data_IF_226837902508
#
_entry.id   IF_226837902508
#
_cell.length_a   1.000
_cell.length_b   1.000
_cell.length_c   1.000
_cell.angle_alpha   90.00
_cell.angle_beta   90.00
_cell.angle_gamma   90.00
#
_symmetry.space_group_name_H-M   'P 1'
#
loop_
_entity.id
_entity.type
_entity.pdbx_description
1 polymer ?
#
# COMPACT_ATOMS: atom_id res chain seq x y z
N UNK A 1 -10.76 18.98 22.91
CA UNK A 1 -12.09 18.72 22.10
C UNK A 1 -11.67 17.58 21.20
N UNK A 2 -12.64 16.60 21.54
CA UNK A 2 -11.99 14.86 20.94
C UNK A 2 -13.85 15.09 19.70
N UNK A 3 -13.39 15.19 18.36
CA UNK A 3 -14.61 15.34 17.49
C UNK A 3 -15.13 13.94 17.59
N UNK A 4 -16.03 13.45 18.21
CA UNK A 4 -16.64 12.00 17.71
C UNK A 4 -16.90 12.07 16.05
N UNK A 5 -16.26 11.04 15.88
CA UNK A 5 -16.48 10.97 14.23
C UNK A 5 -17.68 9.59 13.87
N UNK A 6 -18.21 10.18 12.83
CA UNK A 6 -19.50 9.03 12.52
C UNK A 6 -18.92 7.96 11.94
N UNK A 7 -19.84 6.52 12.37
CA UNK A 7 -19.46 4.55 12.08
C UNK A 7 -18.71 5.10 10.71
N UNK A 8 -19.17 5.86 9.81
CA UNK A 8 -18.83 5.47 8.47
C UNK A 8 -17.76 6.26 7.85
N UNK A 9 -16.90 6.73 9.13
CA UNK A 9 -15.65 7.60 8.57
C UNK A 9 -14.55 6.32 9.07
N UNK A 10 -14.53 5.55 9.52
CA UNK A 10 -14.03 4.32 10.24
C UNK A 10 -13.81 3.11 9.45
N UNK A 11 -14.77 2.94 8.38
CA UNK A 11 -14.74 1.70 7.26
C UNK A 11 -13.58 2.13 6.49
N UNK A 12 -12.99 0.73 6.28
CA UNK A 12 -11.91 0.76 5.94
C UNK A 12 -12.40 0.74 3.92
N UNK A 13 -11.55 1.55 3.77
CA UNK A 13 -11.96 1.95 2.06
C UNK A 13 -10.42 1.77 1.57
N UNK A 14 -9.56 1.56 1.96
CA UNK A 14 -7.94 1.34 1.04
C UNK A 14 -7.31 0.79 1.67
N UNK A 15 -5.67 0.87 1.71
CA UNK A 15 -4.97 -0.41 1.65
C UNK A 15 -3.86 0.30 1.41
N UNK A 16 -2.66 0.28 2.56
CA UNK A 16 -0.77 0.52 2.16
C UNK A 16 -0.65 -1.15 2.18
N UNK A 17 0.04 -1.19 0.82
CA UNK A 17 0.40 -2.98 0.31
C UNK A 17 2.30 -2.29 0.64
N UNK A 18 3.18 -3.07 0.47
CA UNK A 18 4.49 -3.09 0.00
C UNK A 18 4.81 -4.24 -0.73
N UNK A 19 5.31 -4.32 -2.17
CA UNK A 19 5.80 -5.33 -3.19
C UNK A 19 6.87 -4.87 -3.15
N UNK A 20 7.87 -6.39 -3.20
CA UNK A 20 9.14 -6.88 -3.64
C UNK A 20 9.26 -6.67 -4.94
N UNK A 21 10.08 -5.64 -5.72
CA UNK A 21 10.61 -5.40 -6.87
C UNK A 21 11.97 -5.98 -7.53
N UNK A 22 12.10 -6.54 -8.38
CA UNK A 22 13.42 -6.71 -8.70
C UNK A 22 13.98 -5.40 -10.08
N UNK A 23 14.61 -4.56 -9.18
CA UNK A 23 15.00 -3.48 -9.87
C UNK A 23 16.36 -4.06 -10.56
N UNK A 24 16.79 -3.60 -11.98
CA UNK A 24 18.20 -3.65 -12.75
C UNK A 24 18.71 -3.08 -11.94
N UNK A 25 20.17 -3.73 -11.82
CA UNK A 25 21.84 -3.05 -10.76
C UNK A 25 21.46 -3.60 -9.21
N UNK A 26 20.14 -3.46 -8.84
CA UNK A 26 20.15 -3.31 -7.26
C UNK A 26 20.40 -5.50 -7.07
N UNK A 27 21.27 -5.52 -6.15
CA UNK A 27 21.91 -7.04 -5.61
C UNK A 27 20.62 -7.80 -4.76
N UNK A 28 19.65 -6.99 -4.01
CA UNK A 28 18.27 -7.72 -3.52
C UNK A 28 16.85 -6.95 -4.00
N UNK A 29 15.89 -7.68 -3.98
CA UNK A 29 14.74 -7.00 -4.48
C UNK A 29 14.40 -5.94 -3.52
N UNK A 30 14.10 -4.60 -4.11
CA UNK A 30 13.64 -3.01 -3.38
C UNK A 30 12.37 -3.11 -3.24
N UNK A 31 11.64 -3.17 -2.12
CA UNK A 31 10.50 -3.22 -1.20
C UNK A 31 9.58 -1.32 -1.62
N UNK A 32 8.88 -1.26 -2.61
CA UNK A 32 8.43 -0.09 -3.26
C UNK A 32 6.91 -0.10 -2.36
N UNK A 33 6.55 0.81 -1.78
CA UNK A 33 4.90 0.91 -1.53
C UNK A 33 4.02 1.65 -1.87
N UNK A 34 2.79 1.13 -2.23
CA UNK A 34 1.69 1.53 -2.49
C UNK A 34 0.35 1.95 -1.92
N UNK A 35 -0.19 3.04 -2.04
CA UNK A 35 -1.41 3.51 -1.26
C UNK A 35 -2.50 2.57 -2.62
N UNK A 36 -3.57 2.28 -2.20
CA UNK A 36 -4.59 1.93 -3.15
C UNK A 36 -5.80 1.83 -2.27
N UNK A 37 -7.28 2.34 -2.98
CA UNK A 37 -8.59 3.10 -2.65
C UNK A 37 -9.14 2.07 -2.77
N UNK A 38 -9.38 0.28 -2.24
CA UNK A 38 -9.96 -0.54 -2.63
C UNK A 38 -10.34 -1.37 -0.85
N UNK A 39 -11.41 -1.32 -0.55
CA UNK A 39 -12.03 -2.00 0.79
C UNK A 39 -11.00 -3.35 1.00
N UNK A 40 -11.36 -3.81 -0.47
CA UNK A 40 -11.15 -5.56 -0.43
C UNK A 40 -10.04 -5.57 -0.65
N UNK A 41 -8.53 -6.63 0.26
CA UNK A 41 -7.63 -7.04 0.28
C UNK A 41 -7.03 -7.53 -0.65
N UNK A 42 -7.48 -7.79 -1.07
CA UNK A 42 -6.97 -8.99 -2.86
C UNK A 42 -7.00 -7.98 -3.83
N UNK A 43 -7.78 -7.21 -3.59
CA UNK A 43 -7.99 -6.56 -5.20
C UNK A 43 -6.94 -5.23 -5.05
N UNK A 44 -6.78 -4.86 -3.83
CA UNK A 44 -5.91 -3.94 -3.01
C UNK A 44 -4.18 -4.40 -3.70
N UNK A 45 -3.98 -5.26 -3.27
CA UNK A 45 -2.39 -6.38 -3.41
C UNK A 45 -2.88 -6.92 -4.84
N UNK A 46 -3.22 -6.84 -5.80
CA UNK A 46 -3.65 -7.07 -7.41
C UNK A 46 -2.99 -5.63 -7.57
N UNK A 47 -4.05 -4.58 -7.60
CA UNK A 47 -3.71 -3.43 -7.88
C UNK A 47 -2.44 -3.09 -7.63
N UNK A 48 -1.56 -2.92 -6.41
CA UNK A 48 -0.26 -2.60 -6.14
C UNK A 48 0.95 -3.47 -6.91
N UNK A 49 0.86 -5.00 -7.55
CA UNK A 49 1.68 -5.93 -8.35
C UNK A 49 1.08 -5.09 -9.48
N UNK A 50 0.37 -4.70 -10.16
CA UNK A 50 0.16 -3.93 -11.39
C UNK A 50 1.06 -3.35 -11.66
N UNK A 51 0.72 -2.12 -10.74
CA UNK A 51 1.69 -0.96 -10.46
C UNK A 51 3.28 -0.97 -10.17
N UNK A 52 3.43 -2.06 -9.59
CA UNK A 52 4.91 -2.82 -9.51
C UNK A 52 5.72 -2.96 -10.47
N UNK A 53 4.77 -3.73 -11.41
CA UNK A 53 5.64 -3.89 -12.47
C UNK A 53 6.23 -3.12 -13.59
N UNK A 54 5.45 -2.00 -13.71
CA UNK A 54 6.03 -0.43 -14.26
C UNK A 54 7.41 -0.65 -13.83
N UNK A 55 8.12 -0.61 -12.83
CA UNK A 55 9.12 -0.70 -12.07
C UNK A 55 10.29 -1.96 -12.27
N UNK A 56 9.59 -2.84 -12.13
CA UNK A 56 10.31 -4.45 -12.30
C UNK A 56 9.74 -5.50 -12.17
N UNK A 57 10.05 -6.54 -12.17
CA UNK A 57 9.72 -8.00 -11.77
C UNK A 57 9.41 -8.03 -10.46
N UNK A 58 7.99 -8.53 -9.92
CA UNK A 58 8.01 -8.61 -8.56
C UNK A 58 8.51 -10.04 -8.15
N UNK A 59 9.16 -9.67 -7.27
CA UNK A 59 10.22 -10.88 -6.57
C UNK A 59 8.94 -12.25 -6.23
N UNK A 60 9.61 -13.57 -6.71
CA UNK A 60 8.63 -15.05 -6.62
C UNK A 60 9.05 -15.51 -5.24
N UNK A 61 9.56 -15.20 -4.62
CA UNK A 61 9.74 -15.96 -2.94
C UNK A 61 9.84 -14.84 -1.77
N UNK A 62 9.65 -15.25 -0.99
CA UNK A 62 10.12 -14.40 0.04
C UNK A 62 11.47 -14.00 0.92
N UNK A 63 12.01 -12.97 0.68
CA UNK A 63 13.29 -12.65 1.10
C UNK A 63 13.67 -11.88 2.57
N UNK A 64 14.30 -12.34 3.60
CA UNK A 64 14.55 -11.95 4.90
C UNK A 64 13.61 -11.89 5.39
N UNK A 65 12.64 -13.30 5.33
CA UNK A 65 11.60 -13.44 6.38
C UNK A 65 10.41 -11.83 5.75
N UNK A 66 10.23 -11.53 4.68
CA UNK A 66 9.11 -11.10 4.21
C UNK A 66 8.65 -11.09 3.36
N UNK A 67 7.18 -11.25 3.19
CA UNK A 67 6.61 -12.00 1.72
C UNK A 67 6.90 -11.12 0.94
N UNK A 68 6.87 -11.30 -0.66
CA UNK A 68 6.97 -10.63 -1.94
C UNK A 68 5.61 -9.34 -2.02
N UNK A 69 4.52 -9.58 -1.54
CA UNK A 69 3.54 -8.57 -1.52
C UNK A 69 2.49 -9.24 -0.02
N UNK A 70 2.39 -7.85 0.34
CA UNK A 70 2.19 -7.93 1.66
C UNK A 70 1.04 -6.31 2.25
N UNK A 71 -0.06 -6.78 2.49
CA UNK A 71 -0.87 -5.68 2.97
C UNK A 71 -0.61 -5.03 4.27
N UNK A 72 0.04 -4.32 4.24
CA UNK A 72 0.98 -3.42 5.67
C UNK A 72 -0.20 -3.09 6.82
N UNK A 73 -1.22 -2.08 6.25
CA UNK A 73 -2.16 -1.08 7.22
C UNK A 73 -3.46 -0.96 6.30
N UNK A 74 -4.81 -1.33 7.08
CA UNK A 74 -5.85 -0.64 6.20
C UNK A 74 -5.88 0.66 6.92
N UNK A 75 -6.73 1.72 5.04
CA UNK A 75 -6.84 2.89 5.28
C UNK A 75 -8.21 3.32 5.50
N UNK A 76 -8.62 4.04 6.64
CA UNK A 76 -10.44 3.97 6.78
C UNK A 76 -10.40 5.28 6.24
N UNK A 77 -11.94 5.50 5.66
CA UNK A 77 -12.42 6.53 4.89
C UNK A 77 -12.03 7.96 5.24
N UNK A 78 -11.82 8.32 6.52
CA UNK A 78 -11.16 9.62 7.14
C UNK A 78 -9.71 9.57 6.29
N UNK A 79 -8.72 8.67 6.91
CA UNK A 79 -7.61 8.84 6.71
C UNK A 79 -7.32 8.67 4.97
N UNK A 80 -7.65 8.24 3.92
CA UNK A 80 -8.12 8.73 2.83
C UNK A 80 -8.03 9.64 2.25
N UNK A 81 -9.54 10.78 2.87
CA UNK A 81 -9.78 11.85 2.61
C UNK A 81 -8.32 12.77 3.45
N UNK A 82 -7.60 12.78 4.19
CA UNK A 82 -6.74 13.43 5.03
C UNK A 82 -5.23 13.10 3.89
N UNK A 83 -4.99 12.18 3.64
CA UNK A 83 -4.03 11.14 2.85
C UNK A 83 -3.99 12.21 1.32
N UNK A 84 -5.11 12.38 0.75
CA UNK A 84 -5.66 12.77 -0.24
C UNK A 84 -5.97 11.45 -1.53
N UNK A 85 -6.40 10.29 -1.11
CA UNK A 85 -6.60 9.17 -1.97
C UNK A 85 -7.88 9.13 -1.72
N UNK A 86 -8.04 8.62 -3.66
CA UNK A 86 -9.67 8.84 -3.90
C UNK A 86 -9.88 7.58 -3.90
N UNK A 87 -11.62 7.24 -3.38
CA UNK A 87 -11.67 5.69 -3.70
C UNK A 87 -11.55 5.26 -5.29
N UNK A 88 -10.62 3.86 -5.37
CA UNK A 88 -10.47 3.49 -6.64
C UNK A 88 -8.82 3.20 -7.18
N UNK A 89 -8.32 4.81 -6.43
CA UNK A 89 -7.13 5.22 -6.99
C UNK A 89 -5.93 4.38 -6.54
N UNK A 90 -5.19 3.79 -7.24
CA UNK A 90 -3.76 3.81 -6.58
C UNK A 90 -2.52 4.46 -7.05
N UNK A 91 -1.75 4.93 -5.68
CA UNK A 91 -0.67 6.02 -5.55
C UNK A 91 0.64 5.05 -5.51
N UNK A 92 1.78 4.85 -6.26
CA UNK A 92 2.95 4.77 -5.74
C UNK A 92 3.59 5.37 -4.83
N UNK A 93 3.83 5.28 -3.51
CA UNK A 93 4.73 6.10 -2.54
C UNK A 93 5.93 5.77 -2.21
N UNK A 94 7.08 5.14 -3.31
CA UNK A 94 8.40 5.01 -3.37
C UNK A 94 8.62 3.81 -2.70
N UNK A 95 10.01 4.03 -2.34
CA UNK A 95 10.74 2.72 -1.67
C UNK A 95 11.13 3.01 -0.49
N UNK A 96 11.07 4.24 -0.43
CA UNK A 96 11.18 4.50 1.48
C UNK A 96 10.06 4.49 2.45
N UNK A 97 9.98 3.81 3.54
CA UNK A 97 9.15 3.56 4.07
C UNK A 97 8.29 4.68 4.78
N UNK A 98 6.90 4.30 3.39
CA UNK A 98 5.78 5.71 3.63
C UNK A 98 5.30 6.08 5.72
N UNK A 99 5.80 6.17 6.19
CA UNK A 99 5.77 6.66 7.75
C UNK A 99 4.92 7.36 7.91
N UNK A 100 3.95 8.34 7.47
CA UNK A 100 2.86 8.93 7.20
C UNK A 100 1.37 8.33 6.98
N UNK A 101 1.81 7.58 6.19
CA UNK A 101 0.52 5.60 5.41
C UNK A 101 0.72 5.15 6.85
N UNK A 102 1.51 4.69 7.33
CA UNK A 102 1.58 4.00 8.41
C UNK A 102 1.06 3.87 9.92
N UNK A 103 1.61 5.17 9.89
CA UNK A 103 1.01 5.73 11.30
C UNK A 103 -0.71 6.24 11.39
N UNK A 104 -1.17 5.31 12.61
CA UNK A 104 -2.21 5.83 13.17
C UNK A 104 -2.93 7.06 13.35
#
# INVERSE_FOLDING_TARGET
MFRQRPDADLIVQGWVIGVMVEVQGERLPVRHYFAVGKADRARAEWTAVDLAMDAGSVASSPIGGQEPVEALREIVAYRMRELGLKPGEARALGDKSPRRWLSL
#
